data_IF_343397020935
#
_entry.id   IF_343397020935
#
_cell.length_a   1.000
_cell.length_b   1.000
_cell.length_c   1.000
_cell.angle_alpha   90.00
_cell.angle_beta   90.00
_cell.angle_gamma   90.00
#
_symmetry.space_group_name_H-M   'P 1'
#
loop_
_entity.id
_entity.type
_entity.pdbx_description
1 polymer ?
#
# COMPACT_ATOMS: atom_id res chain seq x y z
N UNK A 1 -13.62 14.60 -58.81
CA UNK A 1 -13.29 15.14 -59.62
C UNK A 1 -14.32 16.19 -60.26
N UNK A 2 -14.34 17.32 -60.08
CA UNK A 2 -15.44 18.55 -60.57
C UNK A 2 -17.08 18.31 -60.45
N UNK A 3 -17.31 19.22 -59.66
CA UNK A 3 -18.50 20.01 -59.88
C UNK A 3 -18.10 21.41 -59.00
N UNK A 4 -18.52 22.80 -59.67
CA UNK A 4 -18.69 23.90 -59.80
C UNK A 4 -17.81 24.80 -58.85
N UNK A 5 -17.49 25.78 -60.31
CA UNK A 5 -17.03 26.89 -60.54
C UNK A 5 -17.59 27.66 -60.26
N UNK A 6 -17.62 29.01 -60.04
CA UNK A 6 -18.33 30.51 -60.26
C UNK A 6 -18.91 30.81 -59.19
N UNK A 7 -18.35 31.33 -58.39
CA UNK A 7 -19.01 33.26 -58.30
C UNK A 7 -17.93 34.14 -58.45
N UNK A 8 -17.29 34.94 -59.12
CA UNK A 8 -16.28 36.36 -58.73
C UNK A 8 -16.85 37.19 -57.97
N UNK A 9 -15.49 37.53 -57.24
CA UNK A 9 -14.96 38.68 -57.10
C UNK A 9 -15.75 40.20 -56.78
N UNK A 10 -16.00 40.64 -56.03
CA UNK A 10 -15.90 42.33 -55.95
C UNK A 10 -15.53 43.06 -54.64
N UNK A 11 -13.91 42.87 -54.38
CA UNK A 11 -13.96 44.76 -53.92
C UNK A 11 -12.04 44.54 -53.10
N UNK A 12 -11.54 44.89 -53.73
CA UNK A 12 -10.63 45.32 -53.50
C UNK A 12 -10.57 46.74 -52.84
N UNK A 13 -9.71 47.31 -52.15
CA UNK A 13 -9.35 48.84 -51.54
C UNK A 13 -9.31 48.96 -49.94
N UNK A 14 -7.94 48.40 -49.62
CA UNK A 14 -6.50 49.24 -49.89
C UNK A 14 -7.04 49.85 -47.97
N UNK A 15 -6.42 49.33 -47.12
CA UNK A 15 -5.26 50.36 -46.59
C UNK A 15 -3.93 49.96 -45.81
N UNK A 16 -2.48 49.82 -45.97
CA UNK A 16 -1.36 50.04 -45.81
C UNK A 16 -1.04 50.78 -44.50
N UNK A 17 0.16 50.15 -43.50
CA UNK A 17 0.89 51.24 -42.90
C UNK A 17 0.10 50.92 -41.83
N UNK A 18 1.12 50.81 -40.16
CA UNK A 18 2.71 50.67 -40.36
C UNK A 18 2.93 50.75 -38.88
N UNK A 19 4.20 49.89 -38.85
CA UNK A 19 4.78 50.32 -37.44
C UNK A 19 4.27 49.96 -35.80
N UNK A 20 5.09 48.89 -34.75
CA UNK A 20 6.27 48.63 -35.07
C UNK A 20 6.11 48.44 -33.38
N UNK A 21 6.69 47.27 -32.56
CA UNK A 21 6.83 46.91 -31.31
C UNK A 21 7.80 45.70 -30.83
N UNK A 22 9.25 45.80 -30.90
CA UNK A 22 9.97 45.35 -29.97
C UNK A 22 10.06 43.77 -29.66
N UNK A 23 10.41 43.48 -29.90
CA UNK A 23 11.11 41.97 -29.77
C UNK A 23 11.79 41.72 -28.42
N UNK A 24 11.60 41.26 -27.10
CA UNK A 24 12.89 41.40 -26.11
C UNK A 24 13.81 40.44 -26.44
N UNK A 25 14.75 40.21 -26.33
CA UNK A 25 15.28 39.04 -26.18
C UNK A 25 15.57 38.09 -24.94
N UNK A 26 15.09 36.54 -25.13
CA UNK A 26 15.14 36.05 -23.39
C UNK A 26 16.74 35.67 -23.37
N UNK A 27 16.80 36.13 -22.09
CA UNK A 27 18.31 35.86 -21.83
C UNK A 27 18.40 34.32 -21.40
N UNK A 28 19.58 33.81 -21.86
CA UNK A 28 19.89 32.34 -21.09
C UNK A 28 19.77 31.89 -19.68
N UNK A 29 19.33 31.04 -19.91
CA UNK A 29 19.36 29.99 -18.37
C UNK A 29 20.48 30.09 -17.38
N UNK A 30 20.85 29.93 -16.17
CA UNK A 30 22.29 29.88 -15.85
C UNK A 30 22.34 28.72 -15.22
N UNK A 31 24.12 28.60 -15.84
CA UNK A 31 24.93 27.25 -16.32
C UNK A 31 24.89 26.52 -14.47
N UNK A 32 24.41 25.05 -14.43
CA UNK A 32 24.84 25.08 -12.54
C UNK A 32 25.93 24.07 -12.96
N UNK A 33 27.03 24.93 -12.33
CA UNK A 33 27.90 24.61 -11.87
C UNK A 33 28.17 23.78 -10.81
N UNK A 34 28.95 22.82 -10.74
CA UNK A 34 28.95 21.71 -9.55
C UNK A 34 30.08 21.97 -8.70
N UNK A 35 30.03 22.13 -7.47
CA UNK A 35 31.09 22.34 -6.42
C UNK A 35 31.29 21.20 -5.83
N UNK A 36 31.90 20.78 -5.79
CA UNK A 36 32.71 19.58 -5.36
C UNK A 36 34.62 20.28 -4.43
N UNK A 37 34.21 20.20 -3.25
CA UNK A 37 35.41 20.51 -2.73
C UNK A 37 35.48 20.70 -1.42
N UNK A 38 35.61 19.75 -0.28
CA UNK A 38 37.83 19.87 0.56
C UNK A 38 37.02 20.26 2.13
N UNK A 39 37.34 18.83 2.75
CA UNK A 39 37.28 19.40 3.66
C UNK A 39 38.90 17.99 4.21
N UNK A 40 40.25 18.96 4.05
CA UNK A 40 41.43 18.48 3.79
C UNK A 40 41.79 18.54 5.36
N UNK A 41 42.17 17.70 6.21
CA UNK A 41 43.63 17.70 6.64
C UNK A 41 43.76 18.53 7.98
N UNK A 42 44.04 17.81 9.41
CA UNK A 42 44.98 18.12 10.43
C UNK A 42 45.36 16.87 11.11
N UNK A 43 46.18 16.71 11.01
CA UNK A 43 47.49 15.76 11.11
C UNK A 43 48.20 15.44 12.80
N UNK A 44 48.35 14.19 12.72
CA UNK A 44 49.25 14.48 14.29
C UNK A 44 49.26 12.68 14.51
N UNK A 45 50.83 11.84 13.79
CA UNK A 45 51.79 11.29 13.95
C UNK A 45 51.79 9.77 15.00
N UNK A 46 51.38 8.89 14.47
CA UNK A 46 53.13 8.22 14.44
C UNK A 46 53.48 7.59 16.09
N UNK A 47 53.29 6.40 16.19
CA UNK A 47 54.28 5.30 15.72
C UNK A 47 53.98 4.13 16.84
N UNK A 48 54.05 3.11 16.07
CA UNK A 48 55.33 2.27 15.09
C UNK A 48 55.40 0.80 16.47
N UNK A 49 55.43 -0.35 15.69
CA UNK A 49 56.34 -1.56 15.82
C UNK A 49 55.13 -2.48 16.85
N UNK A 50 54.52 -3.83 15.70
CA UNK A 50 55.57 -4.68 15.77
C UNK A 50 55.61 -5.88 17.01
N UNK A 51 54.89 -6.62 16.73
CA UNK A 51 55.29 -8.63 16.83
C UNK A 51 55.35 -9.26 18.14
N UNK A 52 54.38 -10.33 17.99
CA UNK A 52 55.16 -11.76 18.33
C UNK A 52 54.27 -12.10 19.94
N UNK A 53 53.60 -12.71 19.97
CA UNK A 53 54.04 -14.60 20.02
C UNK A 53 54.10 -14.89 21.63
N UNK A 54 53.82 -15.98 21.84
CA UNK A 54 53.85 -16.95 22.64
C UNK A 54 53.34 -16.95 24.17
N UNK A 55 52.07 -18.30 24.35
CA UNK A 55 52.75 -19.70 24.62
C UNK A 55 53.82 -19.70 25.69
N UNK A 56 53.44 -19.82 26.76
CA UNK A 56 52.83 -21.43 27.17
C UNK A 56 52.63 -21.00 29.33
N UNK A 57 51.24 -21.61 29.80
CA UNK A 57 51.38 -22.74 30.12
C UNK A 57 52.50 -23.06 31.12
N UNK A 58 52.41 -23.17 32.64
CA UNK A 58 52.19 -24.24 33.65
C UNK A 58 52.11 -23.52 35.45
N UNK A 59 51.44 -24.65 35.38
CA UNK A 59 51.77 -25.57 36.81
C UNK A 59 51.89 -24.23 38.37
N UNK A 60 50.91 -25.06 39.10
CA UNK A 60 50.89 -24.92 40.93
C UNK A 60 50.06 -25.48 41.36
N UNK A 61 50.06 -26.77 41.82
CA UNK A 61 49.80 -27.55 42.85
C UNK A 61 49.67 -26.71 44.16
N UNK A 62 48.87 -26.80 44.91
CA UNK A 62 48.11 -26.01 46.11
C UNK A 62 46.93 -27.41 47.10
N UNK A 63 46.78 -28.28 47.54
CA UNK A 63 45.70 -28.79 48.24
C UNK A 63 46.29 -28.42 49.15
N UNK A 64 44.97 -27.51 50.02
CA UNK A 64 44.64 -27.34 51.66
C UNK A 64 43.27 -28.25 51.58
N UNK A 65 42.77 -29.15 53.05
CA UNK A 65 41.72 -29.16 53.65
C UNK A 65 41.61 -28.73 54.41
N UNK A 66 40.33 -28.10 54.59
CA UNK A 66 39.61 -27.87 55.56
C UNK A 66 37.73 -27.86 55.88
N UNK A 67 37.51 -28.83 56.81
CA UNK A 67 36.05 -28.86 57.25
C UNK A 67 35.63 -27.92 57.43
N UNK A 68 34.04 -28.03 56.97
CA UNK A 68 32.76 -27.46 57.65
C UNK A 68 31.54 -28.91 56.80
N UNK A 69 30.97 -29.01 57.88
CA UNK A 69 29.40 -29.59 57.58
C UNK A 69 28.38 -28.54 57.65
N UNK A 70 28.03 -28.20 56.29
CA UNK A 70 26.76 -27.71 56.26
C UNK A 70 25.42 -28.44 55.02
N UNK A 71 24.80 -28.26 55.87
CA UNK A 71 23.58 -29.24 55.28
C UNK A 71 23.45 -28.79 53.64
N UNK A 72 23.31 -29.60 52.84
CA UNK A 72 22.88 -28.96 51.52
C UNK A 72 20.95 -30.07 51.35
N UNK A 73 21.00 -28.66 51.25
CA UNK A 73 18.77 -29.32 51.18
C UNK A 73 19.04 -29.90 49.43
N UNK A 74 18.77 -30.93 49.12
CA UNK A 74 17.98 -31.46 47.73
C UNK A 74 17.99 -30.59 46.70
N UNK A 75 18.97 -30.36 45.64
CA UNK A 75 18.67 -29.77 44.21
C UNK A 75 17.14 -29.78 43.64
N UNK A 76 16.59 -30.83 43.91
CA UNK A 76 15.19 -31.75 43.39
C UNK A 76 14.33 -30.46 43.65
N UNK A 77 14.60 -30.02 44.95
CA UNK A 77 12.81 -28.43 45.10
C UNK A 77 13.04 -27.27 44.23
N UNK A 78 14.58 -26.77 44.17
CA UNK A 78 14.21 -26.18 42.89
C UNK A 78 13.80 -26.37 41.63
N UNK A 79 14.76 -27.45 41.08
CA UNK A 79 13.84 -27.90 39.82
C UNK A 79 12.74 -28.34 39.92
N UNK A 80 11.56 -28.76 40.84
CA UNK A 80 10.43 -28.40 41.18
C UNK A 80 9.15 -27.15 40.48
N UNK A 81 10.29 -26.44 40.75
CA UNK A 81 9.06 -24.98 40.59
C UNK A 81 9.55 -23.84 39.64
N UNK A 82 10.13 -24.89 38.21
CA UNK A 82 10.05 -23.98 37.25
C UNK A 82 9.17 -24.99 35.77
N UNK A 83 8.06 -26.04 36.55
CA UNK A 83 7.42 -26.80 35.89
C UNK A 83 5.55 -26.62 36.32
N UNK A 84 5.70 -25.57 37.29
CA UNK A 84 4.08 -25.01 37.16
C UNK A 84 3.98 -24.30 35.64
N UNK A 85 3.48 -24.50 35.26
CA UNK A 85 2.57 -23.49 34.13
C UNK A 85 1.54 -22.59 34.97
N UNK A 86 1.67 -21.42 34.22
CA UNK A 86 1.02 -20.36 34.58
C UNK A 86 -0.53 -20.72 34.60
N UNK A 87 -1.21 -21.22 35.93
CA UNK A 87 -3.22 -21.52 35.45
C UNK A 87 -3.18 -20.11 34.68
N UNK A 88 -3.89 -19.82 33.32
CA UNK A 88 -4.13 -18.87 32.70
C UNK A 88 -5.92 -19.20 33.08
N UNK A 89 -5.79 -18.05 34.05
CA UNK A 89 -7.13 -17.78 34.88
C UNK A 89 -8.02 -17.84 33.32
N UNK A 90 -9.65 -18.20 33.27
CA UNK A 90 -10.37 -17.65 32.10
C UNK A 90 -10.72 -16.31 32.65
N UNK A 91 -10.17 -15.96 31.55
CA UNK A 91 -9.86 -14.46 31.05
C UNK A 91 -11.10 -13.66 30.70
N UNK A 92 -12.44 -13.04 31.29
CA UNK A 92 -13.45 -12.36 31.14
C UNK A 92 -13.86 -12.70 29.14
N UNK A 93 -14.52 -13.54 29.52
CA UNK A 93 -15.39 -13.34 27.86
C UNK A 93 -15.57 -12.49 27.32
N UNK A 94 -15.67 -11.42 27.98
CA UNK A 94 -15.55 -10.04 27.25
C UNK A 94 -14.40 -9.41 26.99
N UNK A 95 -13.45 -9.90 27.52
CA UNK A 95 -11.73 -9.34 27.50
C UNK A 95 -11.29 -9.58 26.31
N UNK A 96 -11.48 -8.29 25.78
CA UNK A 96 -10.73 -8.05 24.28
C UNK A 96 -9.08 -7.96 24.19
N UNK A 97 -8.52 -9.04 23.56
CA UNK A 97 -7.05 -9.48 23.46
C UNK A 97 -6.41 -8.02 23.08
N UNK A 98 -5.27 -8.04 24.17
CA UNK A 98 -4.42 -6.84 23.46
C UNK A 98 -4.08 -6.16 21.96
N UNK A 99 -4.05 -7.34 20.92
CA UNK A 99 -4.23 -7.09 19.55
C UNK A 99 -5.42 -6.57 19.12
N UNK A 100 -6.24 -6.98 19.53
CA UNK A 100 -8.08 -5.88 19.03
C UNK A 100 -7.52 -4.79 19.47
N UNK A 101 -7.56 -5.01 20.95
CA UNK A 101 -7.50 -3.22 21.02
C UNK A 101 -6.67 -2.16 20.46
N UNK A 102 -5.24 -2.75 19.94
CA UNK A 102 -4.43 -2.02 19.28
C UNK A 102 -5.47 -1.67 18.09
N UNK A 103 -5.72 -2.77 17.42
CA UNK A 103 -6.78 -2.10 15.80
C UNK A 103 -7.61 -1.29 15.77
N UNK A 104 -8.65 -1.62 17.21
CA UNK A 104 -9.33 -0.64 17.41
C UNK A 104 -8.95 0.45 17.48
N UNK A 105 -8.11 1.16 18.49
CA UNK A 105 -7.34 1.86 18.67
C UNK A 105 -7.10 2.52 17.54
N UNK A 106 -6.25 2.29 16.60
CA UNK A 106 -5.44 2.57 15.15
C UNK A 106 -6.96 2.67 14.15
N UNK A 107 -7.64 2.13 13.88
CA UNK A 107 -8.78 1.93 13.12
C UNK A 107 -9.43 3.79 13.93
N UNK A 108 -9.67 3.65 14.81
CA UNK A 108 -10.28 5.10 15.33
C UNK A 108 -9.19 6.45 15.35
N UNK A 109 -8.19 6.62 15.44
CA UNK A 109 -6.89 7.37 15.35
C UNK A 109 -7.23 7.85 13.80
N UNK A 110 -7.22 6.80 13.43
CA UNK A 110 -7.10 6.73 11.88
C UNK A 110 -8.15 7.83 11.16
N UNK A 111 -9.67 7.02 11.44
CA UNK A 111 -10.78 8.10 11.50
C UNK A 111 -10.85 9.39 11.54
N UNK A 112 -9.97 9.75 13.14
CA UNK A 112 -10.00 10.65 13.89
C UNK A 112 -9.32 11.42 12.35
N UNK A 113 -7.61 11.41 11.78
CA UNK A 113 -6.80 11.91 11.10
C UNK A 113 -7.28 11.87 9.77
N UNK A 114 -7.85 11.15 9.30
CA UNK A 114 -8.46 11.83 8.00
C UNK A 114 -10.24 11.88 7.36
N UNK A 115 -10.84 11.94 8.51
CA UNK A 115 -12.11 12.94 8.35
C UNK A 115 -12.08 13.65 9.05
N UNK A 116 -11.32 14.33 10.01
CA UNK A 116 -10.99 15.63 10.43
C UNK A 116 -11.10 16.92 9.39
N UNK A 117 -11.88 17.50 9.19
CA UNK A 117 -12.26 18.83 8.72
C UNK A 117 -12.28 18.71 7.68
N UNK A 118 -12.64 17.22 6.68
CA UNK A 118 -12.61 17.16 5.69
C UNK A 118 -13.50 17.97 4.22
N UNK A 119 -14.61 18.60 4.55
CA UNK A 119 -15.26 18.99 4.16
C UNK A 119 -14.82 20.73 4.18
N UNK A 120 -13.53 21.54 4.88
CA UNK A 120 -13.25 22.21 4.77
C UNK A 120 -13.15 23.48 3.31
N UNK A 121 -11.89 22.70 2.56
CA UNK A 121 -12.21 23.06 0.78
C UNK A 121 -13.14 23.15 0.36
N UNK A 122 -14.21 23.72 0.11
CA UNK A 122 -15.35 23.57 -0.85
C UNK A 122 -14.80 23.70 -2.23
N UNK A 123 -13.73 23.74 -2.85
CA UNK A 123 -13.23 23.73 -4.28
C UNK A 123 -12.62 21.90 -4.51
N UNK A 124 -12.65 22.18 -5.60
CA UNK A 124 -12.00 21.09 -6.57
C UNK A 124 -10.84 21.20 -6.35
N UNK A 125 -10.00 20.44 -5.70
CA UNK A 125 -8.52 20.60 -5.60
C UNK A 125 -8.11 19.48 -6.38
N UNK A 126 -6.85 20.05 -7.46
CA UNK A 126 -5.78 18.90 -7.61
C UNK A 126 -6.21 17.36 -8.81
N UNK A 127 -6.52 16.25 -8.85
CA UNK A 127 -7.00 15.38 -9.61
C UNK A 127 -8.30 15.08 -9.36
N UNK A 128 -9.16 15.58 -8.11
CA UNK A 128 -10.23 15.53 -8.07
C UNK A 128 -10.84 15.85 -9.15
N UNK A 129 -10.50 16.99 -10.13
CA UNK A 129 -10.82 17.78 -10.87
C UNK A 129 -11.24 16.26 -12.13
N UNK A 130 -10.04 15.56 -12.39
CA UNK A 130 -10.34 14.37 -13.15
C UNK A 130 -11.46 12.50 -12.94
N UNK A 131 -10.76 12.94 -11.50
CA UNK A 131 -11.35 11.53 -11.07
C UNK A 131 -12.83 11.39 -10.59
N UNK A 132 -13.20 12.90 -10.11
CA UNK A 132 -14.55 13.43 -9.99
C UNK A 132 -15.50 13.39 -11.14
N UNK A 133 -14.90 14.21 -12.55
CA UNK A 133 -15.53 13.69 -14.20
C UNK A 133 -15.17 12.58 -14.29
N UNK A 134 -14.81 11.98 -14.23
CA UNK A 134 -14.42 9.95 -14.61
C UNK A 134 -16.01 9.50 -13.37
N UNK A 135 -16.23 9.58 -12.46
CA UNK A 135 -17.33 9.50 -11.58
C UNK A 135 -18.53 9.91 -12.57
N UNK A 136 -18.69 10.88 -12.57
CA UNK A 136 -19.60 11.76 -13.05
C UNK A 136 -20.11 11.44 -14.45
N UNK A 137 -19.21 10.36 -15.34
CA UNK A 137 -19.67 9.76 -16.56
C UNK A 137 -19.88 8.15 -15.90
N UNK A 138 -19.96 7.42 -15.20
CA UNK A 138 -20.52 6.62 -14.92
C UNK A 138 -21.79 6.63 -14.11
N UNK A 139 -21.90 7.67 -13.74
CA UNK A 139 -23.78 8.20 -13.17
C UNK A 139 -24.09 8.61 -14.48
N UNK A 140 -23.36 9.35 -15.28
CA UNK A 140 -24.49 9.59 -16.87
C UNK A 140 -24.47 8.58 -17.66
N UNK A 141 -23.63 7.29 -17.91
CA UNK A 141 -23.52 5.91 -18.55
C UNK A 141 -22.88 6.42 -19.42
N UNK A 142 -21.99 7.20 -19.50
CA UNK A 142 -21.45 8.02 -20.87
C UNK A 142 -20.13 7.21 -21.24
N UNK A 143 -19.34 6.85 -22.35
CA UNK A 143 -18.63 6.19 -22.47
C UNK A 143 -17.18 7.55 -22.49
N UNK A 144 -15.96 6.67 -22.37
CA UNK A 144 -15.03 7.66 -21.79
C UNK A 144 -13.27 6.05 -22.14
N UNK A 145 -12.47 6.95 -22.41
CA UNK A 145 -10.94 6.21 -22.31
C UNK A 145 -10.29 7.40 -21.18
N UNK A 146 -9.54 6.25 -20.56
CA UNK A 146 -8.38 6.60 -19.72
C UNK A 146 -7.42 5.63 -19.44
N UNK A 147 -6.17 5.87 -19.26
CA UNK A 147 -5.12 5.10 -19.02
C UNK A 147 -5.29 3.75 -17.84
N UNK A 148 -6.38 4.28 -16.71
CA UNK A 148 -6.02 3.35 -15.59
C UNK A 148 -7.35 2.04 -16.03
N UNK A 149 -7.70 1.14 -15.50
CA UNK A 149 -8.41 -0.09 -14.75
C UNK A 149 -9.23 0.47 -13.78
N UNK A 150 -10.81 0.27 -14.35
CA UNK A 150 -11.93 0.55 -14.38
C UNK A 150 -12.33 1.20 -12.21
N UNK A 151 -11.56 -0.19 -11.72
CA UNK A 151 -12.33 -0.19 -10.42
C UNK A 151 -12.30 1.10 -9.50
N UNK A 152 -11.51 1.53 -9.37
CA UNK A 152 -11.45 2.62 -8.57
C UNK A 152 -12.11 4.01 -9.18
N UNK A 153 -12.49 4.21 -10.25
CA UNK A 153 -13.28 5.13 -11.04
C UNK A 153 -14.59 4.57 -10.48
N UNK A 154 -14.95 3.50 -10.87
CA UNK A 154 -16.34 2.75 -10.74
C UNK A 154 -16.83 2.98 -8.92
N UNK A 155 -15.69 3.18 -8.28
CA UNK A 155 -15.79 3.56 -7.00
C UNK A 155 -16.80 4.98 -6.48
N UNK A 156 -15.38 5.68 -7.29
CA UNK A 156 -15.61 6.66 -7.04
C UNK A 156 -16.98 7.11 -7.87
N UNK A 157 -17.62 6.88 -8.96
CA UNK A 157 -18.75 6.72 -9.50
C UNK A 157 -20.04 6.60 -8.51
N UNK A 158 -19.88 5.09 -7.81
CA UNK A 158 -20.60 4.51 -7.12
C UNK A 158 -20.96 5.83 -5.71
N UNK A 159 -19.58 6.27 -4.69
CA UNK A 159 -19.72 7.56 -3.91
C UNK A 159 -20.65 8.67 -4.09
N UNK A 160 -20.56 8.74 -6.28
CA UNK A 160 -21.92 10.10 -6.21
C UNK A 160 -23.11 10.06 -6.28
N UNK A 161 -23.34 8.23 -6.73
CA UNK A 161 -24.36 7.72 -6.71
C UNK A 161 -24.93 7.84 -5.62
N UNK A 162 -24.21 7.48 -4.65
CA UNK A 162 -25.18 7.42 -2.74
C UNK A 162 -24.94 8.78 -2.52
N UNK A 163 -24.76 9.75 -3.25
CA UNK A 163 -25.44 11.25 -2.48
C UNK A 163 -26.61 11.50 -3.16
N UNK A 164 -26.88 10.75 -4.47
CA UNK A 164 -27.91 11.34 -5.36
C UNK A 164 -27.35 12.37 -6.12
N UNK A 165 -26.09 12.33 -6.63
CA UNK A 165 -25.36 13.53 -7.47
C UNK A 165 -26.25 12.67 -9.12
N UNK A 166 -26.33 13.50 -9.51
CA UNK A 166 -27.16 13.80 -11.02
C UNK A 166 -26.16 13.68 -12.25
N UNK A 167 -25.06 14.13 -12.23
CA UNK A 167 -24.02 13.99 -13.41
C UNK A 167 -23.90 15.73 -13.57
N UNK A 168 -24.69 16.52 -13.51
CA UNK A 168 -24.86 18.01 -13.89
C UNK A 168 -23.61 18.53 -13.40
N UNK A 169 -22.84 18.59 -12.40
CA UNK A 169 -21.45 19.29 -12.42
C UNK A 169 -20.26 19.44 -12.94
N UNK A 170 -19.91 19.69 -13.36
CA UNK A 170 -18.28 19.54 -14.14
C UNK A 170 -17.21 20.09 -13.03
N UNK A 171 -16.39 18.88 -12.72
CA UNK A 171 -14.96 18.74 -11.57
C UNK A 171 -14.34 19.85 -12.54
N UNK A 172 -14.60 20.93 -12.41
CA UNK A 172 -13.36 21.76 -13.19
C UNK A 172 -12.35 22.32 -12.17
N UNK A 173 -11.17 21.93 -12.80
CA UNK A 173 -10.14 22.70 -11.58
C UNK A 173 -10.31 23.96 -10.60
N UNK A 174 -10.17 24.42 -9.62
CA UNK A 174 -10.34 25.25 -8.49
C UNK A 174 -11.54 25.95 -8.61
N UNK A 175 -12.97 25.39 -9.18
CA UNK A 175 -14.45 25.52 -9.20
C UNK A 175 -14.67 25.07 -7.88
N UNK A 176 -15.53 25.75 -7.34
CA UNK A 176 -16.31 26.13 -6.04
C UNK A 176 -17.75 24.95 -5.98
N UNK A 177 -17.39 24.27 -5.18
CA UNK A 177 -18.45 22.90 -5.53
C UNK A 177 -20.22 23.65 -5.12
N UNK A 178 -21.37 23.45 -5.57
CA UNK A 178 -22.27 23.80 -5.75
C UNK A 178 -23.35 23.55 -4.39
N UNK A 179 -24.16 24.13 -3.84
CA UNK A 179 -24.78 23.55 -2.75
C UNK A 179 -25.55 22.18 -2.68
N UNK A 180 -26.31 21.71 -3.89
CA UNK A 180 -26.80 20.50 -4.67
C UNK A 180 -25.34 19.27 -4.58
N UNK A 181 -23.89 19.54 -4.79
CA UNK A 181 -23.09 18.46 -4.53
C UNK A 181 -22.69 17.90 -3.35
N UNK A 182 -22.93 17.49 -2.72
CA UNK A 182 -22.46 16.72 -2.07
C UNK A 182 -20.89 15.96 -1.19
N UNK A 183 -20.15 16.70 -2.15
CA UNK A 183 -18.26 16.70 -2.24
C UNK A 183 -18.03 16.08 -0.47
N UNK A 184 -18.54 16.50 0.23
CA UNK A 184 -17.95 16.08 1.90
C UNK A 184 -18.16 14.65 1.81
N UNK A 185 -19.39 14.35 1.04
CA UNK A 185 -19.56 12.76 1.17
C UNK A 185 -18.93 11.62 0.63
N UNK A 186 -18.27 12.20 -1.11
CA UNK A 186 -17.56 11.83 -2.19
C UNK A 186 -16.10 11.77 -1.32
N UNK A 187 -15.98 12.80 -0.73
CA UNK A 187 -14.49 12.30 0.56
C UNK A 187 -14.24 11.81 1.03
N UNK A 188 -15.71 11.80 2.12
CA UNK A 188 -15.45 10.72 3.30
C UNK A 188 -15.44 8.96 2.79
N UNK A 189 -16.17 9.19 1.47
CA UNK A 189 -16.06 7.83 1.02
C UNK A 189 -14.81 7.82 0.77
N UNK A 190 -13.85 7.98 0.13
CA UNK A 190 -12.48 8.00 -0.50
C UNK A 190 -11.46 7.71 0.94
N UNK A 191 -11.62 8.99 1.83
CA UNK A 191 -11.23 8.84 3.11
C UNK A 191 -11.41 7.57 3.81
N UNK A 192 -12.23 6.97 3.38
CA UNK A 192 -12.91 5.34 4.29
C UNK A 192 -11.93 4.06 3.67
N UNK A 193 -11.71 4.22 2.53
CA UNK A 193 -10.10 3.45 2.31
C UNK A 193 -8.90 3.37 2.81
N UNK A 194 -8.72 4.67 2.60
CA UNK A 194 -7.28 5.07 3.89
C UNK A 194 -7.54 5.11 5.78
N UNK A 195 -8.62 4.74 5.52
CA UNK A 195 -8.60 4.37 7.22
C UNK A 195 -8.54 2.79 7.64
N UNK A 196 -8.42 1.73 6.94
CA UNK A 196 -7.56 0.00 6.95
C UNK A 196 -6.27 0.03 6.89
N UNK A 197 -5.65 1.12 6.48
CA UNK A 197 -4.30 1.17 6.34
C UNK A 197 -3.27 1.10 7.82
N UNK A 198 -3.58 1.91 8.58
CA UNK A 198 -2.79 1.65 9.75
C UNK A 198 -3.26 0.14 10.60
N UNK A 199 -4.50 0.13 10.56
CA UNK A 199 -4.90 -1.50 11.63
C UNK A 199 -4.37 -2.83 10.42
N UNK A 200 -4.11 -2.40 9.32
CA UNK A 200 -3.67 -3.42 8.37
C UNK A 200 -2.01 -3.55 8.65
N UNK A 201 -1.56 -2.51 8.64
CA UNK A 201 -0.05 -2.19 8.83
C UNK A 201 0.53 -2.97 10.16
N UNK A 202 -0.47 -3.40 11.07
CA UNK A 202 0.14 -3.46 12.74
C UNK A 202 -0.59 -5.06 11.90
N UNK A 203 -1.55 -5.45 11.56
CA UNK A 203 -1.82 -6.49 11.43
C UNK A 203 -1.02 -7.63 10.39
N UNK A 204 -0.36 -6.86 10.03
CA UNK A 204 1.13 -7.35 8.52
C UNK A 204 2.00 -7.75 9.44
N UNK A 205 2.65 -6.61 10.16
CA UNK A 205 4.02 -6.40 11.10
C UNK A 205 3.71 -8.19 12.19
N UNK A 206 2.36 -8.06 12.94
CA UNK A 206 2.01 -9.29 13.82
C UNK A 206 2.29 -10.69 12.90
N UNK A 207 1.89 -10.35 11.80
CA UNK A 207 1.69 -11.73 11.22
C UNK A 207 3.37 -12.47 10.59
N UNK A 208 4.13 -11.57 10.57
CA UNK A 208 5.54 -11.33 10.61
C UNK A 208 6.41 -11.41 11.63
N UNK A 209 5.59 -11.60 12.84
CA UNK A 209 6.37 -11.79 14.46
C UNK A 209 6.67 -11.14 14.73
N UNK A 210 6.65 -9.49 14.28
CA UNK A 210 7.23 -8.40 15.26
C UNK A 210 6.37 -8.47 16.70
N UNK A 211 7.12 -7.79 17.70
CA UNK A 211 6.45 -7.64 18.78
C UNK A 211 5.07 -6.98 19.34
N UNK A 212 4.11 -7.42 19.77
CA UNK A 212 2.99 -6.25 19.60
C UNK A 212 3.38 -4.78 19.71
N UNK A 213 3.94 -4.24 20.43
CA UNK A 213 4.53 -2.81 20.93
C UNK A 213 5.32 -2.27 19.38
N UNK A 214 6.06 -3.24 18.38
CA UNK A 214 6.50 -2.83 17.44
C UNK A 214 5.35 -2.65 16.27
N UNK A 215 4.80 -3.37 16.08
CA UNK A 215 3.42 -3.40 15.13
C UNK A 215 2.67 -2.42 15.54
N UNK A 216 2.12 -2.21 16.64
CA UNK A 216 1.99 -0.89 17.39
C UNK A 216 2.39 0.17 16.63
N UNK A 217 3.97 0.58 16.43
CA UNK A 217 4.69 1.30 16.59
C UNK A 217 4.51 1.35 14.76
N UNK A 218 4.45 0.41 14.25
CA UNK A 218 4.51 0.25 12.80
C UNK A 218 2.65 1.29 11.97
N UNK A 219 1.66 0.71 12.80
CA UNK A 219 0.47 1.34 12.85
C UNK A 219 0.29 2.39 12.51
N UNK A 220 1.08 3.17 14.24
CA UNK A 220 1.33 4.46 14.18
C UNK A 220 1.93 5.16 13.22
N UNK A 221 3.03 4.98 12.88
CA UNK A 221 3.80 5.63 11.42
C UNK A 221 2.84 5.45 10.03
N UNK A 222 2.07 4.71 10.15
CA UNK A 222 1.46 5.13 8.98
C UNK A 222 0.01 5.91 9.35
N UNK A 223 -0.81 5.99 10.58
CA UNK A 223 -0.83 6.78 10.63
C UNK A 223 -1.28 8.07 11.18
N UNK A 224 -0.01 8.11 11.28
CA UNK A 224 0.39 9.55 11.30
C UNK A 224 1.23 10.23 9.87
N UNK A 225 1.46 9.42 9.03
CA UNK A 225 2.44 10.09 7.97
C UNK A 225 1.10 10.83 6.93
N UNK A 226 1.35 12.21 6.98
CA UNK A 226 1.14 13.51 6.53
C UNK A 226 0.61 12.75 4.94
N UNK A 227 1.69 12.34 3.95
CA UNK A 227 1.25 12.17 2.79
C UNK A 227 0.21 11.11 2.46
N UNK A 228 -0.08 9.96 3.37
CA UNK A 228 -0.97 9.12 3.36
C UNK A 228 -2.22 9.47 3.81
N UNK A 229 -2.04 10.17 4.67
CA UNK A 229 -3.21 11.28 5.59
C UNK A 229 -3.94 12.18 4.00
N UNK A 230 -3.52 12.92 3.75
CA UNK A 230 -3.30 14.31 2.53
C UNK A 230 -3.93 13.20 1.23
N UNK A 231 -3.33 11.99 0.79
CA UNK A 231 -3.93 11.71 -0.18
C UNK A 231 -5.02 10.97 -0.35
N UNK A 232 -5.85 10.61 0.97
CA UNK A 232 -6.65 9.28 1.25
C UNK A 232 -7.63 10.90 1.22
N UNK A 233 -7.66 11.77 1.44
CA UNK A 233 -8.58 12.92 1.94
C UNK A 233 -9.84 13.52 0.84
N UNK A 234 -9.05 13.07 -0.56
CA UNK A 234 -9.98 13.49 -1.60
C UNK A 234 -10.22 13.02 -2.41
N UNK A 235 -10.78 13.30 -3.24
CA UNK A 235 -11.51 12.42 -4.64
C UNK A 235 -10.26 11.76 -5.28
N UNK A 236 -9.78 10.78 -4.99
CA UNK A 236 -8.51 10.38 -5.70
C UNK A 236 -8.60 9.25 -6.03
N UNK A 237 -8.12 8.38 -6.57
CA UNK A 237 -7.94 6.98 -7.23
C UNK A 237 -7.43 6.11 -5.72
N UNK A 238 -6.13 7.12 -5.75
CA UNK A 238 -4.86 6.62 -4.62
C UNK A 238 -5.53 6.14 -3.41
N UNK A 239 -6.45 6.67 -2.43
CA UNK A 239 -6.81 5.83 -1.28
C UNK A 239 -7.31 4.29 -1.65
N UNK A 240 -8.45 4.29 -2.43
CA UNK A 240 -8.69 2.96 -2.55
C UNK A 240 -7.30 1.82 -3.20
N UNK A 241 -6.76 2.48 -4.26
CA UNK A 241 -5.82 1.75 -4.80
C UNK A 241 -4.64 1.36 -3.54
N UNK A 242 -4.27 2.11 -2.54
CA UNK A 242 -3.43 1.94 -1.26
C UNK A 242 -3.57 1.18 -0.50
N UNK A 243 -5.03 1.10 -0.17
CA UNK A 243 -5.79 -0.09 0.41
C UNK A 243 -5.71 -1.61 -0.04
N UNK A 244 -6.19 -1.50 -1.30
CA UNK A 244 -5.81 -2.79 -2.17
C UNK A 244 -4.29 -3.29 -1.85
N UNK A 245 -3.35 -2.10 -1.88
CA UNK A 245 -2.33 -2.50 -1.41
C UNK A 245 -1.68 -3.40 -0.65
N UNK A 246 -2.23 -2.57 0.59
CA UNK A 246 -2.17 -2.59 2.06
C UNK A 246 -2.75 -4.35 2.08
N UNK A 247 -4.22 -4.26 1.89
CA UNK A 247 -4.78 -5.63 1.65
C UNK A 247 -3.90 -7.24 0.75
N UNK A 248 -2.98 -6.84 0.23
CA UNK A 248 -2.57 -7.53 -0.70
C UNK A 248 -0.71 -7.65 0.12
N UNK A 249 -0.66 -7.14 0.71
CA UNK A 249 1.22 -6.74 2.16
C UNK A 249 0.21 -7.60 3.02
N UNK A 250 -1.07 -7.43 3.68
CA UNK A 250 -1.49 -8.35 4.78
C UNK A 250 -2.10 -9.67 4.25
N UNK A 251 -2.37 -10.04 3.08
CA UNK A 251 -2.58 -11.36 2.47
C UNK A 251 -1.43 -12.25 2.25
N UNK A 252 -0.02 -11.40 1.78
CA UNK A 252 0.89 -12.05 1.69
C UNK A 252 1.85 -12.53 3.18
N UNK A 253 1.63 -11.53 3.94
CA UNK A 253 2.25 -11.55 5.26
C UNK A 253 1.06 -12.86 5.79
N UNK A 254 0.25 -13.12 5.48
CA UNK A 254 -0.78 -14.10 5.84
C UNK A 254 -0.20 -15.50 5.39
N UNK A 255 0.12 -15.72 4.01
CA UNK A 255 0.58 -16.75 3.17
C UNK A 255 1.72 -16.81 4.16
N UNK A 256 2.70 -16.08 4.33
CA UNK A 256 4.14 -16.20 4.60
C UNK A 256 3.69 -17.04 6.33
N UNK A 257 2.70 -16.40 7.00
CA UNK A 257 2.21 -17.17 8.26
C UNK A 257 2.23 -18.31 8.29
N UNK A 258 1.21 -18.92 7.51
CA UNK A 258 0.78 -20.12 7.05
C UNK A 258 1.79 -21.15 6.23
N UNK A 259 2.69 -20.95 5.84
CA UNK A 259 3.82 -21.52 4.67
C UNK A 259 3.84 -22.71 5.31
N UNK A 260 4.07 -22.76 6.21
CA UNK A 260 4.64 -24.84 7.11
C UNK A 260 2.92 -25.42 7.20
N UNK A 261 2.14 -24.83 7.01
CA UNK A 261 0.79 -25.99 7.07
C UNK A 261 -0.03 -25.67 5.68
N UNK A 262 0.40 -26.23 4.63
CA UNK A 262 0.28 -26.08 3.52
C UNK A 262 -1.49 -26.74 3.33
N UNK A 263 -2.41 -26.70 2.54
CA UNK A 263 -3.81 -27.05 2.35
C UNK A 263 -4.74 -27.23 3.32
N UNK A 264 -4.33 -26.52 4.62
CA UNK A 264 -5.04 -26.36 5.63
C UNK A 264 -5.98 -24.77 5.23
N UNK A 265 -7.40 -25.08 5.89
CA UNK A 265 -8.15 -24.21 5.46
C UNK A 265 -7.85 -22.79 5.80
N UNK A 266 -6.91 -22.31 7.01
CA UNK A 266 -6.00 -21.42 7.35
C UNK A 266 -5.22 -20.57 6.04
N UNK A 267 -4.47 -21.94 5.07
CA UNK A 267 -3.82 -21.49 4.52
C UNK A 267 -4.32 -21.15 3.15
N UNK A 268 -5.21 -22.00 2.59
CA UNK A 268 -6.66 -21.48 1.82
C UNK A 268 -7.30 -20.12 1.74
N UNK A 269 -7.61 -20.03 2.87
CA UNK A 269 -8.35 -18.33 3.29
C UNK A 269 -7.27 -17.35 2.94
N UNK A 270 -5.92 -17.69 2.92
CA UNK A 270 -4.90 -16.52 3.25
C UNK A 270 -4.70 -16.26 1.20
N UNK A 271 -4.27 -17.44 1.21
CA UNK A 271 -4.03 -17.94 -0.66
C UNK A 271 -5.24 -17.45 -1.41
N UNK A 272 -6.99 -17.15 -1.20
CA UNK A 272 -7.92 -16.83 -1.23
C UNK A 272 -8.04 -15.05 -1.53
N UNK A 273 -7.51 -14.49 -0.56
CA UNK A 273 -7.35 -13.33 -0.16
C UNK A 273 -6.29 -12.33 -0.53
N UNK A 274 -5.04 -13.62 -0.82
CA UNK A 274 -4.15 -12.37 -1.65
C UNK A 274 -5.03 -13.07 -3.42
N UNK A 275 -5.25 -13.79 -4.18
CA UNK A 275 -5.55 -13.73 -4.97
C UNK A 275 -6.66 -12.50 -5.29
N UNK A 276 -7.68 -11.87 -4.52
CA UNK A 276 -8.93 -11.11 -4.44
C UNK A 276 -7.88 -9.54 -4.58
N UNK A 277 -7.43 -9.70 -3.26
CA UNK A 277 -6.63 -8.22 -3.60
C UNK A 277 -5.73 -7.89 -4.43
N UNK A 278 -4.88 -8.96 -5.16
CA UNK A 278 -3.91 -8.65 -6.63
C UNK A 278 -5.07 -8.54 -7.36
N UNK A 279 -6.55 -9.29 -7.66
CA UNK A 279 -7.06 -8.71 -8.47
C UNK A 279 -7.46 -7.15 -8.29
N UNK A 280 -8.09 -6.39 -7.09
CA UNK A 280 -8.43 -5.58 -6.83
C UNK A 280 -7.51 -4.34 -7.16
N UNK A 281 -6.21 -4.78 -6.34
CA UNK A 281 -5.05 -3.36 -7.02
C UNK A 281 -4.46 -3.43 -8.37
N UNK A 282 -5.00 -4.47 -9.19
CA UNK A 282 -4.05 -4.51 -10.77
C UNK A 282 -5.56 -4.10 -11.33
N UNK A 283 -6.74 -4.20 -10.82
CA UNK A 283 -8.22 -3.33 -11.30
C UNK A 283 -8.44 -1.84 -10.60
N UNK A 284 -7.46 -1.46 -10.01
CA UNK A 284 -7.48 0.08 -9.64
C UNK A 284 -6.22 0.96 -10.09
N UNK A 285 -5.45 0.34 -10.42
CA UNK A 285 -4.41 1.22 -11.11
C UNK A 285 -3.29 0.04 -11.53
N UNK A 286 -2.73 0.27 -12.46
CA UNK A 286 -1.33 -0.81 -13.27
C UNK A 286 -0.58 -0.60 -12.55
N UNK A 287 0.12 0.10 -11.59
CA UNK A 287 1.12 0.42 -10.99
C UNK A 287 0.64 -0.84 -9.82
N UNK A 288 -0.68 -1.10 -9.58
CA UNK A 288 -0.80 -2.49 -8.63
C UNK A 288 0.14 -3.63 -9.63
N UNK A 289 0.74 -3.63 -10.28
CA UNK A 289 1.56 -4.87 -11.11
C UNK A 289 2.84 -5.18 -10.35
N UNK A 290 3.55 -3.81 -9.90
CA UNK A 290 4.15 -4.04 -8.58
C UNK A 290 4.20 -5.09 -8.10
N UNK A 291 2.85 -4.76 -7.19
CA UNK A 291 2.70 -5.82 -5.85
C UNK A 291 2.33 -6.96 -6.25
N UNK A 292 1.49 -7.56 -7.47
CA UNK A 292 1.52 -8.65 -8.57
C UNK A 292 2.86 -9.38 -8.56
N UNK A 293 4.07 -8.46 -9.38
CA UNK A 293 5.51 -8.86 -9.16
C UNK A 293 6.01 -9.55 -7.77
N UNK A 294 5.56 -8.95 -6.79
CA UNK A 294 6.48 -8.91 -5.78
C UNK A 294 5.69 -9.88 -5.04
N UNK A 295 4.52 -10.45 -5.23
CA UNK A 295 3.92 -11.61 -4.37
C UNK A 295 4.13 -12.59 -5.73
N UNK A 296 4.54 -12.66 -6.86
CA UNK A 296 5.05 -13.80 -7.48
C UNK A 296 6.03 -14.18 -7.17
N UNK A 297 7.31 -13.04 -7.63
CA UNK A 297 8.79 -13.18 -6.59
C UNK A 297 8.94 -14.09 -5.51
N UNK A 298 7.65 -13.70 -4.90
CA UNK A 298 7.50 -14.51 -3.33
C UNK A 298 7.24 -15.95 -3.42
N UNK A 299 6.11 -16.52 -4.37
CA UNK A 299 5.58 -17.67 -4.98
C UNK A 299 6.81 -18.26 -5.33
N UNK A 300 7.41 -17.71 -6.45
CA UNK A 300 8.37 -18.55 -7.48
C UNK A 300 9.43 -19.04 -5.75
N UNK A 301 9.74 -18.09 -5.14
CA UNK A 301 10.49 -18.54 -4.14
C UNK A 301 10.01 -19.97 -3.24
N UNK A 302 8.50 -19.45 -2.40
CA UNK A 302 8.33 -20.50 -1.60
C UNK A 302 8.22 -21.66 -3.03
N UNK A 303 7.75 -21.90 -4.35
CA UNK A 303 7.65 -23.00 -5.10
C UNK A 303 8.98 -23.73 -5.20
N UNK A 304 10.05 -22.60 -5.15
CA UNK A 304 11.58 -23.69 -5.43
C UNK A 304 11.60 -24.00 -4.07
N UNK A 305 11.49 -23.37 -2.80
CA UNK A 305 12.12 -24.13 -1.27
C UNK A 305 11.05 -25.25 -1.27
N UNK A 306 9.64 -25.47 -1.28
CA UNK A 306 8.79 -26.68 -1.72
C UNK A 306 9.51 -27.66 -2.67
N UNK A 307 10.27 -27.48 -3.91
CA UNK A 307 10.71 -28.51 -4.67
C UNK A 307 11.86 -28.54 -3.60
N UNK A 308 12.99 -28.42 -3.45
CA UNK A 308 14.39 -28.42 -2.59
C UNK A 308 14.04 -29.26 -1.80
N UNK A 309 12.74 -29.82 -0.98
CA UNK A 309 12.67 -30.69 0.03
C UNK A 309 12.44 -31.89 -0.43
N UNK A 310 13.20 -32.74 0.08
CA UNK A 310 13.58 -34.00 -0.55
C UNK A 310 12.56 -35.38 -0.64
N UNK A 311 11.72 -34.88 0.58
CA UNK A 311 10.86 -35.84 1.40
C UNK A 311 9.18 -35.56 0.63
N UNK A 312 8.75 -34.34 -0.33
CA UNK A 312 7.99 -34.17 -1.02
C UNK A 312 7.48 -35.13 -1.86
N UNK A 313 5.99 -35.58 -2.03
CA UNK A 313 5.50 -36.62 -3.45
C UNK A 313 5.11 -35.23 -4.13
N UNK A 314 5.52 -36.21 -5.60
CA UNK A 314 4.97 -35.80 -6.67
C UNK A 314 3.65 -35.39 -6.85
N UNK A 315 2.38 -35.65 -6.15
CA UNK A 315 1.41 -35.35 -6.42
C UNK A 315 1.03 -34.38 -5.47
N UNK A 316 1.71 -33.88 -4.34
CA UNK A 316 1.88 -32.64 -3.64
C UNK A 316 2.39 -31.56 -4.36
N UNK A 317 3.60 -31.88 -4.82
CA UNK A 317 4.64 -30.55 -6.23
C UNK A 317 3.02 -30.35 -7.12
N UNK A 318 2.46 -31.13 -7.56
CA UNK A 318 1.05 -30.75 -8.50
C UNK A 318 0.67 -29.72 -7.56
N UNK A 319 -0.32 -30.40 -6.59
CA UNK A 319 -1.21 -29.71 -6.09
C UNK A 319 -1.11 -28.05 -4.90
N UNK A 320 0.48 -27.95 -5.05
CA UNK A 320 0.76 -26.79 -4.65
C UNK A 320 1.10 -25.78 -6.18
N UNK A 321 1.26 -26.14 -7.08
CA UNK A 321 1.00 -25.73 -8.38
C UNK A 321 -0.21 -25.28 -8.74
N UNK A 322 -1.17 -25.92 -8.90
CA UNK A 322 -2.01 -26.42 -8.76
C UNK A 322 -3.12 -24.74 -8.17
N UNK A 323 -2.80 -25.06 -6.65
CA UNK A 323 -3.35 -24.00 -5.85
C UNK A 323 -2.99 -22.58 -6.31
N UNK A 324 -1.59 -22.04 -6.65
CA UNK A 324 -0.82 -21.55 -7.00
C UNK A 324 -1.80 -20.77 -8.09
N UNK A 325 -1.64 -21.66 -9.12
CA UNK A 325 -2.53 -21.01 -10.22
C UNK A 325 -3.33 -20.52 -10.18
N UNK A 326 -4.28 -21.70 -9.48
CA UNK A 326 -5.90 -20.97 -9.19
C UNK A 326 -5.70 -19.73 -8.61
N UNK A 327 -5.05 -19.76 -7.19
CA UNK A 327 -4.80 -18.70 -6.37
C UNK A 327 -4.89 -17.23 -6.91
N UNK A 328 -3.38 -17.09 -7.45
CA UNK A 328 -2.96 -16.18 -7.80
C UNK A 328 -2.93 -15.49 -9.70
N UNK A 329 -3.67 -16.55 -9.91
CA UNK A 329 -3.65 -15.94 -11.60
C UNK A 329 -5.07 -16.09 -11.90
N UNK A 330 -5.86 -17.12 -12.13
CA UNK A 330 -7.08 -17.78 -12.32
C UNK A 330 -8.04 -16.23 -11.54
N UNK A 331 -8.02 -16.28 -10.10
CA UNK A 331 -8.85 -15.58 -8.80
C UNK A 331 -8.65 -14.04 -9.62
N UNK A 332 -7.10 -12.99 -9.77
CA UNK A 332 -6.80 -12.02 -10.18
C UNK A 332 -7.17 -11.80 -11.38
N UNK A 333 -7.10 -12.58 -12.44
CA UNK A 333 -7.64 -12.23 -13.82
C UNK A 333 -9.50 -12.02 -13.68
N UNK A 334 -9.94 -12.99 -13.53
CA UNK A 334 -11.22 -13.30 -13.68
C UNK A 334 -11.83 -12.00 -12.91
N UNK A 335 -11.17 -11.67 -11.56
CA UNK A 335 -11.84 -10.09 -11.27
C UNK A 335 -11.47 -8.87 -11.72
N UNK A 336 -10.03 -9.05 -12.63
CA UNK A 336 -10.13 -7.70 -13.58
C UNK A 336 -11.18 -8.20 -14.75
N UNK A 337 -11.11 -8.89 -15.28
CA UNK A 337 -12.17 -9.11 -16.25
C UNK A 337 -13.46 -8.53 -15.58
N UNK A 338 -13.68 -8.95 -14.96
CA UNK A 338 -15.24 -8.59 -14.35
C UNK A 338 -15.29 -7.08 -13.87
N UNK A 339 -14.11 -6.28 -13.51
CA UNK A 339 -14.02 -4.96 -13.68
C UNK A 339 -14.88 -4.19 -14.76
N UNK A 340 -13.62 -4.85 -15.83
CA UNK A 340 -14.17 -4.39 -17.43
C UNK A 340 -15.25 -4.67 -17.87
N UNK A 341 -16.25 -5.91 -17.39
CA UNK A 341 -16.86 -6.13 -17.96
C UNK A 341 -18.35 -5.08 -17.33
N UNK A 342 -18.51 -4.97 -15.85
CA UNK A 342 -19.07 -4.06 -15.45
C UNK A 342 -18.64 -2.41 -15.90
N UNK A 343 -17.67 -2.09 -16.19
CA UNK A 343 -17.19 -1.03 -16.59
C UNK A 343 -18.07 -1.07 -18.39
N UNK A 344 -18.29 -2.14 -19.08
CA UNK A 344 -18.66 -1.71 -20.49
C UNK A 344 -20.25 -2.17 -20.49
N UNK A 345 -20.90 -2.51 -18.77
CA UNK A 345 -22.39 -2.51 -18.77
C UNK A 345 -22.74 -1.03 -18.57
N UNK A 346 -21.58 -0.76 -17.70
CA UNK A 346 -22.41 0.56 -16.84
C UNK A 346 -22.30 1.80 -17.58
N UNK A 347 -21.16 2.02 -18.61
CA UNK A 347 -21.16 2.67 -20.08
C UNK A 347 -21.26 2.63 -21.50
N UNK A 348 -23.07 2.53 -21.36
CA UNK A 348 -23.44 2.33 -22.58
C UNK A 348 -23.80 3.60 -23.74
N UNK A 349 -24.14 5.04 -23.04
CA UNK A 349 -24.18 5.96 -23.94
C UNK A 349 -22.66 6.22 -24.44
N UNK A 350 -22.33 6.59 -25.90
CA UNK A 350 -21.12 7.13 -26.75
C UNK A 350 -20.97 8.37 -25.77
N UNK A 351 -19.43 9.05 -25.74
CA UNK A 351 -18.98 10.11 -25.08
C UNK A 351 -17.89 10.46 -25.81
N UNK A 352 -17.42 11.34 -25.46
CA UNK A 352 -15.80 12.61 -26.01
C UNK A 352 -14.98 12.08 -26.34
#
# INVERSE_FOLDING_TARGET
>A
MSLFENAASSKRGSQRAREGGSATPKSPPPEYTEKHSLFASGDGDASGDETTLGRTASSGRGAAKSTGSSKAAPADKLLARGRQGAAVSPGSPWALGPAVVHMIALTVLSMATRFYNIGFSNRVIWDEAHHGGFGARYVNGTFYHDVHPPLAKMLVGLSEILTGFDGSFSFESGSQYPSHVNYKFMRLFNASFGVPLAPMAYATLANLGCSPNAALLGGLLVCFDNALCTISRFILLDAMHLCFTAMSALALSGMYKYRRQPFTAAWYRWLVATGVSLGLVASAKWVGFLTVGLVGLYTLYELYDVFGQRKTRVTSQILHWAARVVGLIVIPVAIYMLCFRVHFALLYKSGP
#
